data_IF_089232891908
#
_entry.id   IF_089232891908
#
_cell.length_a   1.000
_cell.length_b   1.000
_cell.length_c   1.000
_cell.angle_alpha   90.00
_cell.angle_beta   90.00
_cell.angle_gamma   90.00
#
_symmetry.space_group_name_H-M   'P 1'
#
loop_
_entity.id
_entity.type
_entity.pdbx_description
1 polymer ?
#
# COMPACT_ATOMS: atom_id res chain seq x y z
N UNK A 1 -1.29 -25.42 -5.31
CA UNK A 1 -0.85 -25.75 -6.80
C UNK A 1 -0.81 -24.65 -7.73
N UNK A 2 0.36 -24.00 -8.33
CA UNK A 2 0.07 -23.12 -8.95
C UNK A 2 -0.08 -23.55 -10.70
N UNK A 3 -0.72 -22.33 -11.37
CA UNK A 3 -1.28 -22.97 -12.33
C UNK A 3 0.04 -22.63 -13.20
N UNK A 4 1.08 -22.27 -12.74
CA UNK A 4 1.81 -21.58 -13.66
C UNK A 4 3.49 -22.88 -14.06
N UNK A 5 3.69 -22.69 -15.30
CA UNK A 5 4.76 -23.63 -15.93
C UNK A 5 6.02 -23.44 -15.55
N UNK A 6 6.35 -22.50 -15.14
CA UNK A 6 7.77 -21.93 -14.55
C UNK A 6 8.18 -22.03 -13.20
N UNK A 7 9.15 -22.47 -12.90
CA UNK A 7 9.17 -22.92 -11.95
C UNK A 7 9.76 -21.17 -10.71
N UNK A 8 8.45 -21.20 -9.94
CA UNK A 8 9.46 -20.38 -8.79
C UNK A 8 10.04 -20.62 -7.65
N UNK A 9 10.95 -19.88 -7.47
CA UNK A 9 11.87 -20.14 -6.54
C UNK A 9 11.37 -20.91 -4.56
N UNK A 10 12.00 -21.85 -4.42
CA UNK A 10 10.94 -22.81 -3.29
C UNK A 10 10.74 -22.03 -1.96
N UNK A 11 11.78 -21.46 -1.73
CA UNK A 11 12.00 -19.59 -0.74
C UNK A 11 11.03 -18.88 -0.95
N UNK A 12 10.62 -18.77 -2.00
CA UNK A 12 9.65 -17.50 -2.34
C UNK A 12 7.94 -18.78 -2.25
N UNK A 13 7.56 -19.74 -2.87
CA UNK A 13 6.41 -20.32 -2.48
C UNK A 13 6.43 -20.32 -0.79
N UNK A 14 7.53 -21.04 -0.18
CA UNK A 14 7.35 -21.01 1.02
C UNK A 14 6.72 -19.98 2.09
N UNK A 15 7.19 -18.88 1.35
CA UNK A 15 6.53 -17.57 2.13
C UNK A 15 5.46 -17.58 1.98
N UNK A 16 4.45 -17.29 0.93
CA UNK A 16 3.07 -17.79 0.60
C UNK A 16 2.65 -18.76 1.90
N UNK A 17 3.29 -19.52 1.84
CA UNK A 17 2.64 -20.75 3.08
C UNK A 17 2.62 -19.96 4.12
N UNK A 18 3.94 -19.74 4.37
CA UNK A 18 4.70 -19.61 6.07
C UNK A 18 3.60 -18.21 6.11
N UNK A 19 3.43 -17.15 5.10
CA UNK A 19 2.68 -15.98 5.58
C UNK A 19 1.45 -16.38 6.30
N UNK A 20 0.51 -17.47 5.62
CA UNK A 20 -0.97 -18.24 5.43
C UNK A 20 -1.06 -18.60 6.92
N UNK A 21 -0.13 -19.30 7.63
CA UNK A 21 0.06 -20.08 8.72
C UNK A 21 0.47 -18.92 9.86
N UNK A 22 1.12 -18.00 9.57
CA UNK A 22 1.08 -17.09 10.69
C UNK A 22 -0.06 -16.07 10.76
N UNK A 23 -0.47 -15.72 9.37
CA UNK A 23 -2.03 -14.93 9.99
C UNK A 23 -3.22 -15.71 10.75
N UNK A 24 -3.08 -16.72 10.09
CA UNK A 24 -3.83 -18.03 10.99
C UNK A 24 -3.52 -18.51 12.36
N UNK A 25 -2.60 -18.19 13.11
CA UNK A 25 -2.29 -18.53 14.16
C UNK A 25 -2.18 -17.25 15.12
N UNK A 26 -1.70 -15.83 14.44
CA UNK A 26 -1.42 -15.03 15.03
C UNK A 26 -2.79 -13.85 15.10
N UNK A 27 -3.10 -13.91 14.29
CA UNK A 27 -3.87 -12.69 13.27
C UNK A 27 -5.56 -13.09 13.47
N UNK A 28 -5.50 -13.84 13.09
CA UNK A 28 -7.67 -14.37 12.96
C UNK A 28 -7.77 -14.33 14.16
N UNK A 29 -7.20 -14.66 15.43
CA UNK A 29 -7.43 -15.46 16.94
C UNK A 29 -7.45 -14.29 17.34
N UNK A 30 -6.36 -13.18 17.64
CA UNK A 30 -6.48 -11.67 17.73
C UNK A 30 -7.95 -10.92 17.45
N UNK A 31 -7.82 -10.97 16.20
CA UNK A 31 -9.17 -10.36 15.86
C UNK A 31 -10.34 -11.08 15.75
N UNK A 32 -10.31 -12.02 15.99
CA UNK A 32 -11.87 -12.79 16.46
C UNK A 32 -12.04 -12.29 18.04
N UNK A 33 -10.74 -12.18 19.12
CA UNK A 33 -11.17 -12.16 20.26
C UNK A 33 -11.85 -10.70 20.62
N UNK A 34 -11.70 -9.55 19.54
CA UNK A 34 -11.83 -8.22 19.11
C UNK A 34 -12.99 -8.35 18.47
N UNK A 35 -13.74 -8.97 17.82
CA UNK A 35 -14.52 -8.97 17.03
C UNK A 35 -15.55 -7.80 17.26
N UNK A 36 -16.08 -7.69 18.41
CA UNK A 36 -16.97 -6.84 18.78
C UNK A 36 -16.25 -5.15 18.26
N UNK A 37 -15.29 -4.93 18.32
CA UNK A 37 -14.34 -3.74 18.21
C UNK A 37 -14.17 -3.48 16.53
N UNK A 38 -13.77 -4.64 15.68
CA UNK A 38 -13.29 -4.62 14.82
C UNK A 38 -14.48 -5.16 13.41
N UNK A 39 -15.06 -6.05 13.96
CA UNK A 39 -15.81 -6.50 12.63
C UNK A 39 -17.39 -4.98 12.44
N UNK A 40 -17.36 -4.01 13.39
CA UNK A 40 -17.71 -2.54 13.02
C UNK A 40 -16.86 -1.62 12.56
N UNK A 41 -16.80 -1.38 11.36
CA UNK A 41 -15.69 -0.06 11.18
C UNK A 41 -16.05 1.34 11.49
N UNK A 42 -17.17 1.44 12.44
CA UNK A 42 -17.83 2.70 12.92
C UNK A 42 -17.28 2.98 14.53
N UNK A 43 -16.91 1.32 14.90
CA UNK A 43 -16.36 1.29 16.26
C UNK A 43 -14.45 1.72 16.24
N UNK A 44 -14.17 0.95 15.41
CA UNK A 44 -12.67 1.28 15.21
C UNK A 44 -12.24 2.92 15.23
N UNK A 45 -13.06 3.94 15.41
CA UNK A 45 -12.58 5.14 15.28
C UNK A 45 -13.06 5.88 16.80
N UNK A 46 -11.95 7.07 16.69
CA UNK A 46 -12.37 8.04 18.29
C UNK A 46 -13.16 8.81 17.55
N UNK A 47 -13.84 9.94 18.44
CA UNK A 47 -14.03 11.27 17.80
C UNK A 47 -13.55 12.21 16.94
N UNK A 48 -12.03 11.80 16.81
CA UNK A 48 -11.27 12.75 15.62
C UNK A 48 -11.42 12.20 14.61
N UNK A 49 -11.44 10.47 14.52
CA UNK A 49 -11.59 10.10 13.52
C UNK A 49 -10.55 9.52 12.96
N UNK A 50 -9.41 9.62 14.23
CA UNK A 50 -8.13 8.18 14.30
C UNK A 50 -9.24 6.99 14.83
N UNK A 51 -8.06 6.11 14.51
CA UNK A 51 -8.08 4.77 15.22
C UNK A 51 -8.37 5.18 16.84
N UNK A 52 -9.08 4.06 17.21
CA UNK A 52 -9.15 4.30 18.86
C UNK A 52 -8.14 3.97 19.23
N UNK A 53 -7.37 4.06 20.39
CA UNK A 53 -6.10 3.84 21.33
C UNK A 53 -6.11 2.56 21.56
N UNK A 54 -7.42 1.51 21.49
CA UNK A 54 -7.46 0.00 21.74
C UNK A 54 -7.11 -0.60 19.87
N UNK A 55 -7.54 0.08 18.76
CA UNK A 55 -7.61 -0.32 17.47
C UNK A 55 -6.09 -0.43 17.11
N UNK A 56 -5.55 1.24 17.67
CA UNK A 56 -4.52 1.35 17.01
C UNK A 56 -3.15 -0.12 18.31
N UNK A 57 -3.56 0.04 19.63
CA UNK A 57 -2.93 -1.18 20.12
C UNK A 57 -2.41 -2.34 19.18
N UNK A 58 -3.63 -2.94 18.76
CA UNK A 58 -3.90 -4.24 18.57
C UNK A 58 -3.12 -4.64 17.13
N UNK A 59 -2.79 -3.06 16.25
CA UNK A 59 -2.32 -3.02 14.93
C UNK A 59 -0.66 -3.32 15.80
N UNK A 60 -0.16 -2.50 16.72
CA UNK A 60 1.06 -2.67 16.61
C UNK A 60 1.48 -4.14 17.29
N UNK A 61 0.43 -4.47 17.94
CA UNK A 61 0.84 -5.96 18.81
C UNK A 61 1.00 -7.13 17.34
N UNK A 62 0.64 -6.71 16.29
CA UNK A 62 0.44 -7.43 15.13
C UNK A 62 1.55 -7.04 14.28
N UNK A 63 1.87 -5.84 14.71
CA UNK A 63 3.45 -5.56 13.84
C UNK A 63 4.57 -6.29 14.66
N UNK A 64 4.65 -6.20 16.03
CA UNK A 64 5.56 -6.66 16.70
C UNK A 64 5.77 -8.14 16.82
N UNK A 65 4.80 -8.53 16.92
CA UNK A 65 4.28 -9.84 16.48
C UNK A 65 5.31 -10.54 15.18
N UNK A 66 4.96 -10.18 14.30
CA UNK A 66 5.19 -10.25 12.76
C UNK A 66 6.65 -10.16 12.99
N UNK A 67 7.42 -8.62 13.44
CA UNK A 67 8.51 -8.59 13.47
C UNK A 67 9.25 -9.46 14.39
N UNK A 68 9.14 -10.24 15.64
CA UNK A 68 9.70 -11.18 16.09
C UNK A 68 9.44 -12.36 15.53
N UNK A 69 8.49 -12.62 14.77
CA UNK A 69 8.57 -13.80 13.40
C UNK A 69 9.03 -13.68 12.39
N UNK A 70 10.04 -12.57 11.85
CA UNK A 70 10.78 -12.22 10.76
C UNK A 70 10.00 -11.80 9.92
N UNK A 71 8.73 -11.92 9.39
CA UNK A 71 7.92 -11.97 8.38
C UNK A 71 7.87 -10.37 8.38
N UNK A 72 7.56 -9.42 9.30
CA UNK A 72 7.31 -7.87 9.00
C UNK A 72 8.43 -6.88 8.53
N UNK A 73 9.49 -7.45 8.72
CA UNK A 73 10.78 -6.52 7.83
C UNK A 73 11.58 -7.92 6.57
N UNK A 74 10.86 -8.78 6.23
CA UNK A 74 11.17 -9.51 5.36
C UNK A 74 11.86 -9.52 4.25
N UNK A 75 11.41 -8.22 3.64
CA UNK A 75 11.49 -7.98 2.57
C UNK A 75 12.18 -5.92 2.65
N UNK A 76 12.68 -5.84 4.14
CA UNK A 76 13.43 -4.86 3.59
C UNK A 76 14.65 -4.88 3.98
N UNK A 77 15.48 -4.07 3.19
CA UNK A 77 16.96 -4.12 2.64
C UNK A 77 17.67 -4.99 3.76
N UNK A 78 18.70 -5.51 3.74
CA UNK A 78 19.50 -6.15 4.60
C UNK A 78 20.51 -5.02 5.14
N UNK A 79 21.03 -4.57 4.35
CA UNK A 79 21.72 -3.07 4.54
C UNK A 79 21.43 -2.15 5.68
N UNK A 80 19.89 -2.39 5.80
CA UNK A 80 19.68 -1.55 6.83
C UNK A 80 18.53 -2.56 8.14
N UNK A 81 19.02 -3.67 8.00
CA UNK A 81 18.68 -4.68 9.39
C UNK A 81 17.22 -5.39 8.85
N UNK A 82 16.87 -5.31 7.74
CA UNK A 82 15.91 -6.46 7.25
C UNK A 82 16.21 -7.32 6.55
N UNK A 83 15.28 -8.19 6.17
CA UNK A 83 15.22 -9.45 6.02
C UNK A 83 16.09 -9.94 4.25
N UNK A 84 15.87 -9.01 3.36
CA UNK A 84 16.33 -8.72 2.25
C UNK A 84 15.74 -9.69 0.94
N UNK A 85 14.77 -10.13 1.26
CA UNK A 85 14.10 -11.18 0.47
C UNK A 85 13.70 -10.32 -0.79
N UNK A 86 13.49 -8.94 -1.38
CA UNK A 86 13.42 -8.75 -2.58
C UNK A 86 11.99 -8.34 -3.33
N UNK A 87 11.42 -8.13 -3.90
CA UNK A 87 10.56 -7.35 -4.44
C UNK A 87 9.50 -8.62 -4.64
N UNK A 88 9.63 -10.37 -5.46
CA UNK A 88 9.11 -10.92 -5.68
C UNK A 88 8.65 -11.73 -4.47
N UNK A 89 9.18 -11.63 -2.72
CA UNK A 89 8.75 -12.14 -1.95
C UNK A 89 7.66 -11.41 -1.51
N UNK A 90 7.92 -9.98 -1.60
CA UNK A 90 7.18 -8.56 -1.22
C UNK A 90 5.65 -8.87 -2.03
N UNK A 91 5.83 -9.26 -3.13
CA UNK A 91 4.63 -9.52 -4.09
C UNK A 91 3.96 -10.80 -3.61
N UNK A 92 4.30 -11.86 -3.28
CA UNK A 92 3.73 -13.36 -2.51
C UNK A 92 3.36 -13.23 -1.67
N UNK A 93 3.85 -12.09 -0.94
CA UNK A 93 3.21 -12.61 0.89
C UNK A 93 1.99 -11.73 0.66
N UNK A 94 2.03 -10.26 -0.06
CA UNK A 94 1.11 -9.45 0.31
C UNK A 94 -0.46 -10.18 -0.60
N UNK A 95 -0.27 -10.71 -1.56
CA UNK A 95 -0.97 -11.73 -2.64
C UNK A 95 -1.33 -12.55 -1.37
N UNK A 96 -0.73 -13.25 -0.78
CA UNK A 96 -0.98 -14.18 0.33
C UNK A 96 -1.80 -13.79 1.24
N UNK A 97 -1.48 -12.78 1.76
CA UNK A 97 -1.92 -12.19 2.97
C UNK A 97 -4.02 -11.63 2.45
N UNK A 98 -3.92 -11.45 1.77
CA UNK A 98 -4.69 -10.89 0.86
C UNK A 98 -6.00 -11.56 0.08
N UNK A 99 -5.18 -12.57 -0.40
CA UNK A 99 -6.30 -13.82 -0.70
C UNK A 99 -6.58 -14.44 0.65
N UNK A 100 -5.65 -15.03 1.36
CA UNK A 100 -6.22 -16.04 2.26
C UNK A 100 -7.51 -15.04 3.51
N UNK A 101 -7.58 -13.62 3.59
CA UNK A 101 -8.29 -13.17 4.27
C UNK A 101 -9.53 -11.97 3.85
N UNK A 102 -9.15 -11.59 2.39
CA UNK A 102 -9.85 -10.19 1.71
C UNK A 102 -9.89 -9.34 2.98
N UNK A 103 -10.96 -8.45 3.08
CA UNK A 103 -10.95 -7.02 4.00
C UNK A 103 -11.70 -7.35 5.28
N UNK A 104 -12.11 -8.28 5.59
CA UNK A 104 -12.83 -9.37 6.54
C UNK A 104 -11.87 -8.87 7.69
N UNK A 105 -10.79 -9.20 7.97
CA UNK A 105 -9.74 -9.31 8.82
C UNK A 105 -8.70 -8.11 9.29
N UNK A 106 -9.33 -6.93 9.44
CA UNK A 106 -8.94 -5.42 9.32
C UNK A 106 -7.34 -5.61 10.03
N UNK A 107 -6.86 -6.71 10.80
CA UNK A 107 -5.40 -6.96 11.30
C UNK A 107 -4.78 -7.15 10.67
N UNK A 108 -4.87 -7.99 9.59
CA UNK A 108 -4.33 -8.67 8.59
C UNK A 108 -3.04 -7.98 7.58
N UNK A 109 -3.71 -7.10 7.13
CA UNK A 109 -2.03 -6.44 6.79
C UNK A 109 -1.15 -5.75 7.28
N UNK A 110 -1.20 -5.56 8.56
CA UNK A 110 -0.56 -4.96 9.74
C UNK A 110 0.82 -6.54 9.96
N UNK A 111 0.37 -7.53 9.20
CA UNK A 111 1.34 -8.42 9.77
C UNK A 111 2.62 -8.23 8.50
N UNK A 112 3.13 -7.55 7.21
CA UNK A 112 3.71 -7.14 6.39
C UNK A 112 3.95 -5.49 6.23
N UNK A 113 5.47 -4.74 6.79
CA UNK A 113 6.03 -3.42 6.39
C UNK A 113 5.49 -3.49 5.63
N UNK A 114 4.34 -1.99 5.56
CA UNK A 114 4.07 -1.30 4.37
C UNK A 114 4.76 -0.35 4.11
N UNK A 115 5.26 -0.50 2.66
CA UNK A 115 6.88 0.51 2.53
C UNK A 115 6.42 2.13 3.04
N UNK A 116 5.54 2.88 3.09
CA UNK A 116 5.39 3.86 3.49
C UNK A 116 4.95 4.10 5.39
N UNK A 117 4.30 2.64 6.05
CA UNK A 117 4.56 3.05 7.21
C UNK A 117 5.63 2.13 8.15
N UNK A 118 6.03 1.59 7.56
CA UNK A 118 7.15 0.82 8.24
C UNK A 118 8.57 1.02 7.29
N UNK A 119 9.90 0.46 7.78
CA UNK A 119 11.02 0.42 7.03
C UNK A 119 11.08 0.43 5.99
N UNK A 120 11.55 0.77 4.54
CA UNK A 120 11.84 0.30 3.36
C UNK A 120 12.93 0.92 3.18
N UNK A 121 13.26 0.68 2.06
CA UNK A 121 14.73 0.99 1.09
C UNK A 121 14.57 2.69 0.92
N UNK A 122 13.82 3.29 0.81
CA UNK A 122 13.73 4.66 0.80
C UNK A 122 15.04 5.33 2.38
N UNK A 123 14.49 4.29 3.14
CA UNK A 123 15.79 4.64 4.97
C UNK A 123 16.91 4.13 4.40
N UNK A 124 17.44 3.68 3.48
CA UNK A 124 18.76 3.67 3.20
C UNK A 124 19.69 4.74 2.60
N UNK A 125 18.59 5.92 2.01
CA UNK A 125 19.29 7.14 1.95
C UNK A 125 19.00 8.09 3.75
N UNK A 126 18.83 7.87 4.23
CA UNK A 126 18.94 8.76 5.71
C UNK A 126 20.49 8.16 6.21
N UNK A 127 21.27 9.55 6.76
CA UNK A 127 22.23 9.51 7.43
C UNK A 127 22.16 8.37 8.63
N UNK A 128 23.63 7.59 8.79
CA UNK A 128 23.79 6.68 9.79
C UNK A 128 23.39 7.09 11.10
N UNK A 129 23.13 8.02 11.44
CA UNK A 129 22.90 8.92 12.95
C UNK A 129 21.58 8.75 12.97
N UNK A 130 20.69 9.14 11.52
CA UNK A 130 19.36 8.94 11.69
C UNK A 130 18.64 7.35 11.68
N UNK A 131 19.64 6.83 11.30
CA UNK A 131 19.46 5.17 11.12
C UNK A 131 19.28 4.58 12.45
N UNK A 132 20.79 4.56 12.99
CA UNK A 132 20.81 4.35 14.66
C UNK A 132 19.80 4.85 15.64
N UNK A 133 19.28 6.10 15.03
CA UNK A 133 17.62 6.36 15.89
C UNK A 133 16.26 5.77 15.63
N UNK A 134 16.67 5.94 14.63
CA UNK A 134 15.14 5.50 14.47
C UNK A 134 14.73 3.59 13.88
N UNK A 135 15.63 3.00 13.29
CA UNK A 135 15.47 1.96 12.66
C UNK A 135 14.65 0.73 13.91
N UNK A 136 15.29 0.93 15.06
CA UNK A 136 15.38 -0.52 16.36
C UNK A 136 13.45 0.09 16.74
N UNK A 137 12.87 1.10 16.22
CA UNK A 137 11.65 1.15 16.75
C UNK A 137 10.92 0.68 15.74
N UNK A 138 11.19 1.43 14.48
CA UNK A 138 10.78 0.54 13.27
C UNK A 138 10.66 -0.37 12.80
N UNK A 139 11.24 -1.42 13.05
CA UNK A 139 12.05 -2.34 12.96
C UNK A 139 11.35 -3.68 13.35
N UNK A 140 10.90 -3.46 14.72
CA UNK A 140 10.51 -4.32 15.74
C UNK A 140 9.08 -3.44 15.69
N UNK A 141 8.27 -2.61 15.24
CA UNK A 141 7.05 -2.77 14.22
C UNK A 141 6.21 -1.55 15.71
N UNK A 142 6.90 -1.24 16.97
CA UNK A 142 6.70 0.06 17.74
C UNK A 142 6.35 0.84 16.98
N UNK A 143 7.02 1.59 16.36
CA UNK A 143 7.29 2.56 15.54
C UNK A 143 6.42 2.73 14.15
N UNK A 144 5.74 3.71 13.68
CA UNK A 144 5.89 3.71 12.17
C UNK A 144 5.91 5.13 11.93
N UNK A 145 5.89 5.22 10.13
CA UNK A 145 6.20 6.26 9.16
C UNK A 145 4.75 6.66 8.26
N UNK A 146 5.17 7.60 7.76
CA UNK A 146 3.67 8.06 7.10
C UNK A 146 4.40 8.96 5.53
N UNK A 147 4.28 8.94 4.73
CA UNK A 147 5.11 9.71 3.69
C UNK A 147 4.19 11.05 3.17
N UNK A 148 4.76 12.09 3.03
CA UNK A 148 3.77 12.89 2.80
C UNK A 148 3.89 13.78 1.71
N UNK A 149 3.76 13.51 0.28
CA UNK A 149 4.20 13.80 -0.90
C UNK A 149 3.11 14.76 -1.53
N UNK A 150 1.73 13.80 -1.68
CA UNK A 150 0.85 14.61 -2.07
C UNK A 150 0.26 16.01 -1.56
N UNK A 151 -0.51 17.19 -2.07
CA UNK A 151 -0.67 18.84 -1.73
C UNK A 151 -2.24 18.51 -2.35
N UNK A 152 -3.16 19.64 -1.84
CA UNK A 152 -4.58 19.91 -2.50
C UNK A 152 -4.32 20.19 -3.88
N UNK A 153 -3.11 21.13 -3.51
CA UNK A 153 -2.98 21.21 -5.69
C UNK A 153 -2.01 20.31 -6.75
N UNK A 154 -1.33 18.86 -5.79
CA UNK A 154 -0.76 18.48 -6.53
C UNK A 154 -0.58 17.10 -6.31
N UNK A 155 -1.64 16.29 -7.42
CA UNK A 155 -1.90 14.66 -6.68
C UNK A 155 -0.98 14.04 -7.94
N UNK A 156 -1.46 14.11 -9.29
CA UNK A 156 -1.34 13.25 -10.51
C UNK A 156 0.23 14.01 -10.62
N UNK A 157 -0.03 15.10 -10.84
CA UNK A 157 1.36 15.83 -11.00
C UNK A 157 2.16 16.62 -10.09
N UNK A 158 2.78 15.43 -8.77
CA UNK A 158 3.41 15.75 -7.82
C UNK A 158 4.53 16.85 -7.74
N UNK A 159 5.07 16.88 -9.61
CA UNK A 159 6.03 17.91 -9.27
C UNK A 159 6.12 19.15 -9.35
N UNK A 160 4.19 19.45 -8.89
CA UNK A 160 3.81 21.13 -8.70
C UNK A 160 3.14 21.15 -7.22
N UNK A 161 4.29 20.39 -6.26
CA UNK A 161 3.99 20.56 -4.89
C UNK A 161 4.22 22.24 -4.49
N UNK A 162 4.08 22.63 -3.17
CA UNK A 162 4.27 24.23 -3.16
C UNK A 162 4.39 24.19 -1.68
N UNK A 163 5.05 23.23 -0.57
CA UNK A 163 5.81 23.27 0.28
C UNK A 163 7.05 23.50 0.11
N UNK A 164 7.31 24.18 1.10
CA UNK A 164 9.17 25.20 0.64
C UNK A 164 9.65 24.66 1.84
N UNK A 165 11.11 24.21 1.91
CA UNK A 165 12.04 24.06 2.20
C UNK A 165 13.12 25.59 2.40
N UNK A 166 12.43 26.30 3.05
CA UNK A 166 13.70 27.69 3.31
C UNK A 166 15.08 27.38 4.01
N UNK A 167 16.13 27.49 3.41
CA UNK A 167 17.31 27.60 4.01
C UNK A 167 17.37 28.09 5.69
N UNK A 168 17.74 27.69 6.53
CA UNK A 168 17.91 28.31 8.04
C UNK A 168 19.42 28.10 8.50
N UNK A 169 20.37 28.44 8.51
CA UNK A 169 22.02 28.11 8.79
C UNK A 169 22.18 26.99 7.95
N UNK A 170 22.37 26.17 9.01
CA UNK A 170 23.15 24.65 7.92
C UNK A 170 22.00 23.24 7.56
N UNK A 171 20.16 23.82 8.50
CA UNK A 171 19.01 23.37 8.05
C UNK A 171 18.19 23.95 7.49
N UNK A 172 16.92 23.45 7.34
CA UNK A 172 15.89 24.72 6.99
C UNK A 172 14.41 24.29 7.92
N UNK A 173 13.82 25.04 7.28
CA UNK A 173 12.24 25.60 8.20
C UNK A 173 11.12 25.32 6.78
N UNK A 174 10.43 24.32 7.16
CA UNK A 174 9.61 23.66 6.13
C UNK A 174 8.17 24.75 6.45
N UNK A 175 7.30 24.75 5.29
CA UNK A 175 6.25 25.62 5.50
C UNK A 175 5.36 24.91 4.40
N UNK A 176 3.76 24.61 4.55
CA UNK A 176 3.20 23.62 3.74
C UNK A 176 1.99 23.16 4.32
N UNK A 177 1.20 22.41 3.52
CA UNK A 177 0.20 21.81 3.80
C UNK A 177 0.11 20.35 2.53
N UNK A 178 0.31 19.03 3.17
CA UNK A 178 0.09 17.73 2.82
C UNK A 178 -1.41 16.90 3.08
N UNK A 179 -1.53 16.72 1.89
CA UNK A 179 -2.91 15.82 1.59
C UNK A 179 -3.12 13.86 1.61
N UNK A 180 -3.66 13.66 1.91
CA UNK A 180 -3.71 11.99 1.55
C UNK A 180 -2.52 11.48 2.14
N UNK A 181 -2.14 12.17 3.00
CA UNK A 181 -1.00 11.02 3.21
C UNK A 181 -1.68 9.78 4.28
N UNK A 182 -1.34 9.08 4.24
CA UNK A 182 -1.51 7.73 4.83
C UNK A 182 -1.07 7.12 5.78
N UNK A 183 -1.25 7.09 6.99
CA UNK A 183 -0.56 6.39 8.29
C UNK A 183 -0.17 7.80 9.17
N UNK A 184 -0.88 9.21 9.09
CA UNK A 184 0.14 10.40 9.56
C UNK A 184 -0.79 10.43 10.63
N UNK A 185 -2.55 9.71 10.80
CA UNK A 185 -2.92 9.94 12.24
C UNK A 185 -1.92 9.59 13.82
N UNK A 186 -1.42 8.22 13.00
CA UNK A 186 -0.74 7.53 13.80
C UNK A 186 0.52 7.45 13.69
N UNK A 187 1.70 8.19 12.94
CA UNK A 187 2.84 8.07 12.26
C UNK A 187 3.31 8.87 13.63
N UNK A 188 4.87 8.51 13.61
CA UNK A 188 5.92 8.95 14.33
C UNK A 188 6.82 9.60 13.91
N UNK A 189 6.70 9.46 12.22
CA UNK A 189 8.34 9.95 11.37
C UNK A 189 6.88 10.63 10.37
N UNK A 190 7.25 11.23 9.61
CA UNK A 190 6.74 11.87 8.35
C UNK A 190 8.11 11.64 7.41
N UNK A 191 7.66 11.41 6.22
CA UNK A 191 9.02 11.60 5.35
C UNK A 191 8.00 12.77 4.44
N UNK A 192 8.62 13.74 4.34
CA UNK A 192 7.87 15.46 3.94
C UNK A 192 8.92 15.96 2.36
N UNK A 193 8.00 15.71 1.33
CA UNK A 193 8.84 16.28 0.35
C UNK A 193 8.92 17.55 0.41
N UNK A 194 9.45 18.45 -0.07
CA UNK A 194 9.18 19.98 -0.20
C UNK A 194 10.17 20.70 -0.94
N UNK A 195 10.14 21.51 -1.80
CA UNK A 195 10.65 23.16 -2.78
C UNK A 195 11.85 23.14 -1.81
N UNK A 196 13.14 22.98 -2.50
CA UNK A 196 14.43 23.27 -1.42
C UNK A 196 14.83 24.26 -2.87
N UNK A 197 14.43 24.35 -3.63
CA UNK A 197 15.19 25.22 -5.08
C UNK A 197 14.28 25.43 -6.09
N UNK A 198 13.34 26.45 -5.89
CA UNK A 198 11.82 27.23 -6.50
C UNK A 198 12.46 27.13 -8.21
N UNK A 199 13.40 27.54 -8.78
CA UNK A 199 13.76 27.83 -10.13
C UNK A 199 14.10 26.70 -10.40
N UNK A 200 14.90 25.76 -9.91
CA UNK A 200 15.08 24.34 -10.97
C UNK A 200 13.83 23.44 -10.23
N UNK A 201 12.86 23.78 -9.73
CA UNK A 201 11.48 23.22 -9.56
C UNK A 201 10.39 23.26 -10.92
N UNK A 202 10.24 24.69 -11.01
CA UNK A 202 9.50 25.27 -12.11
C UNK A 202 10.46 25.10 -13.28
N UNK A 203 11.10 24.24 -13.60
CA UNK A 203 12.25 23.86 -14.68
C UNK A 203 12.11 23.14 -14.83
N UNK A 204 11.52 22.00 -14.13
CA UNK A 204 11.32 20.56 -14.01
C UNK A 204 12.97 19.70 -13.78
N UNK A 205 14.28 20.19 -13.12
CA UNK A 205 15.11 19.85 -13.02
C UNK A 205 15.72 19.60 -11.80
N UNK A 206 15.17 19.14 -11.05
CA UNK A 206 14.99 18.43 -9.51
C UNK A 206 14.24 20.02 -8.56
N UNK A 207 15.19 20.57 -7.57
CA UNK A 207 14.87 21.43 -6.53
C UNK A 207 13.13 21.17 -5.69
N UNK A 208 13.56 19.65 -5.35
CA UNK A 208 12.38 18.97 -4.52
C UNK A 208 13.60 18.14 -3.52
N UNK A 209 13.62 18.40 -2.40
CA UNK A 209 14.20 17.46 -1.27
C UNK A 209 13.08 16.98 -0.26
N UNK A 210 13.72 15.69 0.18
CA UNK A 210 13.11 14.88 1.20
C UNK A 210 13.45 15.08 2.64
N UNK A 211 12.35 14.92 3.36
CA UNK A 211 13.12 15.38 4.94
C UNK A 211 12.38 14.06 5.83
N UNK A 212 13.06 13.45 7.10
CA UNK A 212 12.16 12.60 8.15
C UNK A 212 11.88 13.76 8.93
N UNK A 213 11.05 13.91 9.19
CA UNK A 213 9.80 14.78 10.25
C UNK A 213 10.00 13.60 11.49
N UNK A 214 10.06 14.38 12.88
CA UNK A 214 8.95 13.28 13.86
C UNK A 214 7.64 14.58 13.51
N UNK A 215 6.84 13.62 14.04
CA UNK A 215 5.04 14.03 13.61
C UNK A 215 4.91 14.92 15.36
N UNK A 216 5.70 15.30 16.00
CA UNK A 216 5.80 15.69 17.42
C UNK A 216 6.73 16.96 17.24
N UNK A 217 7.33 17.04 16.36
CA UNK A 217 8.37 18.09 16.29
C UNK A 217 7.31 19.86 16.01
N UNK A 218 7.65 20.69 16.71
CA UNK A 218 7.04 21.81 17.05
C UNK A 218 6.74 22.36 15.41
N UNK A 219 5.22 22.50 15.35
CA UNK A 219 4.96 23.28 13.46
C UNK A 219 3.98 22.16 12.98
N UNK A 220 4.79 20.68 13.04
CA UNK A 220 3.91 19.89 12.57
C UNK A 220 2.92 19.65 12.85
N UNK A 221 1.34 19.20 12.33
CA UNK A 221 -0.06 19.29 13.06
C UNK A 221 -0.67 18.54 12.12
N UNK A 222 -1.15 17.34 12.27
CA UNK A 222 -2.50 17.19 11.83
C UNK A 222 -4.03 17.70 11.85
N UNK A 223 -3.86 18.51 10.82
CA UNK A 223 -5.60 19.28 10.75
C UNK A 223 -6.59 18.14 10.70
N UNK A 224 -6.62 17.42 10.14
CA UNK A 224 -7.96 16.60 9.60
C UNK A 224 -7.66 15.11 9.71
N UNK A 225 -8.20 14.00 9.69
CA UNK A 225 -8.42 12.78 9.03
C UNK A 225 -9.35 13.21 8.27
N UNK A 226 -9.00 12.50 6.81
CA UNK A 226 -9.94 12.36 5.65
C UNK A 226 -11.06 11.06 5.95
N UNK A 227 -11.93 11.56 5.85
CA UNK A 227 -13.17 10.55 6.02
C UNK A 227 -13.66 9.76 4.63
N UNK A 228 -13.24 8.72 3.93
CA UNK A 228 -13.69 8.06 2.73
C UNK A 228 -15.15 7.36 3.03
N UNK A 229 -15.81 7.54 1.68
CA UNK A 229 -16.92 6.53 1.36
C UNK A 229 -18.04 6.41 2.49
N UNK A 230 -17.96 7.94 3.33
CA UNK A 230 -18.49 8.13 4.63
C UNK A 230 -18.51 7.52 5.72
N UNK A 231 -17.21 6.54 5.89
CA UNK A 231 -16.67 6.31 7.10
C UNK A 231 -16.45 7.34 8.55
N UNK A 232 -16.55 6.98 9.59
CA UNK A 232 -16.41 8.15 10.63
C UNK A 232 -15.16 7.91 10.58
N UNK A 233 -14.13 7.57 10.40
CA UNK A 233 -12.63 8.25 10.38
C UNK A 233 -12.00 7.32 8.97
N UNK A 234 -10.40 7.63 9.29
CA UNK A 234 -9.69 7.00 8.02
C UNK A 234 -8.55 6.81 8.47
N UNK A 235 -7.30 6.72 7.67
CA UNK A 235 -6.01 6.33 8.02
C UNK A 235 -5.01 7.84 7.22
N UNK A 236 -5.62 8.49 6.26
CA UNK A 236 -5.41 9.42 5.43
C UNK A 236 -5.39 10.60 6.41
N UNK A 237 -4.45 11.49 6.35
CA UNK A 237 -4.68 12.72 6.84
C UNK A 237 -4.20 13.98 6.33
N UNK A 238 -4.56 14.95 6.26
CA UNK A 238 -4.35 16.29 6.01
C UNK A 238 -3.44 17.01 7.36
N UNK A 239 -2.04 16.94 6.72
CA UNK A 239 -1.07 18.02 7.62
C UNK A 239 -0.61 19.80 7.35
N UNK A 240 -0.40 20.35 8.06
CA UNK A 240 0.11 21.01 7.86
C UNK A 240 1.53 21.49 8.43
N UNK A 241 2.10 22.16 8.07
CA UNK A 241 4.03 21.82 8.23
C UNK A 241 4.16 24.01 8.71
N UNK A 242 4.15 24.24 9.62
CA UNK A 242 4.00 25.84 10.05
C UNK A 242 5.58 26.26 10.55
N UNK A 243 6.48 26.83 9.49
CA UNK A 243 8.27 26.79 9.66
C UNK A 243 8.57 25.69 10.80
N UNK A 244 8.39 23.93 10.49
CA UNK A 244 9.18 23.09 10.85
C UNK A 244 10.65 22.72 10.68
N UNK A 245 10.88 23.64 11.93
CA UNK A 245 12.72 23.41 11.65
C UNK A 245 13.12 22.07 12.05
N UNK A 246 14.08 21.61 10.79
CA UNK A 246 14.60 19.99 9.90
C UNK A 246 15.99 20.58 9.95
N UNK A 247 17.14 19.67 10.44
CA UNK A 247 18.41 19.91 11.03
C UNK A 247 18.87 18.87 9.52
N UNK A 248 19.87 19.21 9.15
CA UNK A 248 20.50 18.58 8.28
C UNK A 248 20.95 17.25 7.34
N UNK A 249 20.71 16.34 9.16
CA UNK A 249 20.77 15.04 9.13
C UNK A 249 19.72 14.51 8.66
N UNK A 250 18.65 15.35 8.92
CA UNK A 250 16.98 14.91 8.86
C UNK A 250 17.09 14.68 6.69
N UNK A 251 17.92 15.25 6.10
CA UNK A 251 18.17 15.37 4.77
C UNK A 251 17.78 13.60 4.28
N UNK A 252 16.86 13.03 3.34
CA UNK A 252 16.86 11.89 2.56
C UNK A 252 17.35 11.88 1.32
N UNK A 253 18.49 11.37 1.51
CA UNK A 253 18.84 11.43 0.15
C UNK A 253 19.53 12.65 -0.44
N UNK A 254 19.79 12.83 -1.44
CA UNK A 254 20.58 14.50 -2.08
C UNK A 254 19.64 14.84 -2.10
N UNK A 255 20.36 16.50 -1.65
CA UNK A 255 19.46 17.83 -1.67
C UNK A 255 19.03 18.02 -3.38
N UNK A 256 18.02 18.57 -3.53
CA UNK A 256 17.15 18.78 -4.74
C UNK A 256 16.50 17.39 -5.51
N UNK A 257 16.98 16.83 -5.25
CA UNK A 257 17.15 15.33 -5.99
C UNK A 257 15.89 14.62 -4.84
N UNK A 258 15.10 14.65 -4.10
CA UNK A 258 14.08 14.37 -3.14
C UNK A 258 13.06 13.65 -4.09
N UNK A 259 12.74 14.08 -5.47
CA UNK A 259 11.37 13.31 -6.48
C UNK A 259 12.05 11.94 -6.56
N UNK A 260 13.26 11.56 -6.90
CA UNK A 260 13.88 10.33 -6.99
C UNK A 260 13.43 9.23 -5.78
N UNK A 261 13.74 10.11 -4.56
CA UNK A 261 13.42 9.05 -3.65
C UNK A 261 11.53 9.03 -3.70
N UNK A 262 11.11 10.05 -3.80
CA UNK A 262 9.67 10.05 -4.08
C UNK A 262 9.33 8.53 -4.68
N UNK A 263 9.76 8.54 -6.04
CA UNK A 263 9.82 7.08 -7.11
C UNK A 263 10.02 6.18 -6.89
N UNK A 264 11.08 5.77 -5.87
CA UNK A 264 11.62 4.31 -5.10
C UNK A 264 10.22 4.33 -4.35
N UNK A 265 9.84 5.18 -3.29
CA UNK A 265 8.47 4.40 -2.44
C UNK A 265 7.41 4.30 -3.38
N UNK A 266 6.96 5.23 -4.54
CA UNK A 266 6.02 4.59 -5.18
C UNK A 266 6.34 3.53 -5.79
N UNK A 267 7.36 3.04 -6.22
CA UNK A 267 7.60 2.07 -7.06
C UNK A 267 7.28 0.66 -6.05
N UNK A 268 7.26 0.75 -5.07
CA UNK A 268 6.95 -0.84 -3.84
C UNK A 268 5.38 -0.41 -3.66
N UNK A 269 5.14 0.85 -4.14
CA UNK A 269 3.62 0.93 -3.61
C UNK A 269 3.04 0.47 -4.37
N UNK A 270 3.62 0.39 -5.91
CA UNK A 270 2.62 -0.25 -7.27
C UNK A 270 3.00 -1.78 -6.73
N UNK A 271 4.04 -2.25 -6.42
CA UNK A 271 4.26 -3.65 -6.33
C UNK A 271 3.47 -4.35 -5.37
N UNK A 272 2.83 -3.75 -4.16
CA UNK A 272 1.85 -3.79 -3.19
C UNK A 272 1.12 -3.84 -3.64
N UNK A 273 0.37 -2.73 -4.33
CA UNK A 273 -1.25 -3.16 -4.75
C UNK A 273 -1.50 -3.70 -6.49
N UNK A 274 -0.53 -3.83 -6.72
CA UNK A 274 -0.75 -4.78 -7.77
C UNK A 274 -1.16 -6.51 -7.04
N UNK A 275 -0.53 -6.75 -5.86
CA UNK A 275 -0.57 -7.63 -5.53
C UNK A 275 -1.66 -7.52 -4.39
N UNK A 276 -2.18 -6.68 -3.88
CA UNK A 276 -3.21 -6.53 -3.28
C UNK A 276 -4.87 -6.61 -3.72
N UNK A 277 -4.60 -6.03 -4.89
CA UNK A 277 -5.35 -6.10 -6.30
C UNK A 277 -5.88 -7.63 -6.58
N UNK A 278 -5.03 -8.45 -7.06
CA UNK A 278 -4.80 -10.00 -7.19
C UNK A 278 -5.52 -10.42 -6.02
N UNK A 279 -4.83 -10.35 -5.20
CA UNK A 279 -5.35 -11.04 -3.89
C UNK A 279 -6.50 -10.59 -3.79
N UNK A 280 -7.25 -10.02 -3.65
CA UNK A 280 -8.47 -9.71 -2.84
C UNK A 280 -9.12 -9.60 -4.26
N UNK A 281 -8.57 -9.88 -5.32
CA UNK A 281 -9.74 -10.15 -6.81
C UNK A 281 -10.02 -11.86 -6.54
N UNK A 282 -9.04 -12.47 -6.51
CA UNK A 282 -9.23 -13.87 -5.65
C UNK A 282 -10.45 -14.04 -5.04
N UNK A 283 -9.80 -13.63 -4.00
CA UNK A 283 -10.69 -13.52 -2.45
C UNK A 283 -12.35 -13.53 -2.95
N UNK A 284 -12.82 -12.52 -3.72
CA UNK A 284 -14.22 -12.16 -4.01
C UNK A 284 -14.87 -13.09 -4.91
N UNK A 285 -13.56 -14.04 -5.72
CA UNK A 285 -14.28 -14.80 -6.79
C UNK A 285 -14.78 -15.99 -6.27
N UNK A 286 -13.56 -16.36 -5.50
CA UNK A 286 -13.65 -17.83 -4.34
C UNK A 286 -15.09 -17.75 -3.49
N UNK A 287 -15.41 -16.57 -3.09
CA UNK A 287 -16.47 -16.82 -2.08
C UNK A 287 -17.66 -16.63 -3.22
N UNK A 288 -17.66 -15.92 -4.49
CA UNK A 288 -18.65 -16.08 -5.25
C UNK A 288 -19.08 -17.61 -5.98
N UNK A 289 -18.07 -18.51 -6.15
CA UNK A 289 -17.85 -19.40 -6.64
C UNK A 289 -18.95 -20.32 -5.65
N UNK A 290 -18.01 -20.46 -4.41
CA UNK A 290 -18.80 -21.02 -3.20
C UNK A 290 -20.32 -20.74 -3.05
N UNK A 291 -20.71 -19.40 -3.42
CA UNK A 291 -22.02 -19.18 -2.80
C UNK A 291 -22.64 -19.27 -4.12
N UNK A 292 -22.21 -19.25 -5.24
CA UNK A 292 -23.45 -19.90 -6.54
C UNK A 292 -23.59 -20.89 -6.65
N UNK A 293 -23.06 -22.10 -5.70
CA UNK A 293 -23.32 -23.62 -5.61
C UNK A 293 -24.10 -23.27 -4.64
N UNK A 294 -24.25 -22.96 -3.74
CA UNK A 294 -25.43 -23.56 -2.93
C UNK A 294 -26.74 -22.56 -2.49
N UNK A 295 -26.68 -21.11 -3.39
CA UNK A 295 -28.25 -20.11 -3.23
C UNK A 295 -28.84 -20.83 -4.71
N UNK A 296 -29.95 -20.78 -4.73
CA UNK A 296 -30.93 -21.58 -5.33
C UNK A 296 -31.84 -20.15 -6.07
N UNK A 297 -32.36 -20.29 -7.48
CA UNK A 297 -33.38 -19.56 -7.89
C UNK A 297 -33.68 -20.29 -9.10
N UNK A 298 -35.30 -19.89 -9.33
CA UNK A 298 -35.92 -20.81 -10.26
C UNK A 298 -36.06 -22.43 -10.33
N UNK A 299 -35.46 -22.99 -9.14
CA UNK A 299 -35.41 -24.45 -8.97
C UNK A 299 -34.34 -24.51 -9.10
N UNK A 300 -32.87 -24.03 -9.78
CA UNK A 300 -31.65 -24.28 -9.72
C UNK A 300 -30.69 -23.54 -8.77
N UNK A 301 -29.40 -24.02 -8.74
CA UNK A 301 -28.35 -23.97 -8.11
C UNK A 301 -27.93 -22.47 -9.20
N UNK A 302 -27.27 -20.95 -8.80
CA UNK A 302 -26.88 -19.99 -9.44
C UNK A 302 -25.86 -20.61 -10.30
N UNK A 303 -24.84 -21.79 -9.96
CA UNK A 303 -24.34 -22.27 -10.82
C UNK A 303 -24.22 -22.45 -12.58
N UNK A 304 -25.77 -23.22 -11.89
CA UNK A 304 -26.02 -23.81 -13.46
C UNK A 304 -26.55 -22.04 -14.27
N UNK A 305 -26.55 -21.49 -14.00
CA UNK A 305 -26.68 -20.46 -14.78
C UNK A 305 -25.42 -20.05 -15.55
N UNK A 306 -25.08 -19.63 -17.06
CA UNK A 306 -23.81 -19.21 -17.76
C UNK A 306 -24.37 -17.59 -17.68
N UNK A 307 -25.32 -16.74 -17.40
CA UNK A 307 -25.01 -15.30 -16.84
C UNK A 307 -24.45 -15.28 -15.88
N UNK A 308 -23.91 -15.90 -14.95
CA UNK A 308 -23.69 -15.93 -13.74
C UNK A 308 -22.01 -16.24 -13.71
N UNK A 309 -21.86 -17.29 -14.38
CA UNK A 309 -20.36 -18.48 -14.20
C UNK A 309 -19.61 -17.80 -15.41
N UNK A 310 -20.19 -17.34 -16.71
CA UNK A 310 -19.48 -17.34 -17.57
C UNK A 310 -18.09 -15.67 -16.96
N UNK A 311 -18.87 -14.80 -16.39
CA UNK A 311 -18.27 -13.44 -15.65
C UNK A 311 -17.60 -14.04 -14.91
N UNK A 312 -17.33 -14.81 -13.93
CA UNK A 312 -16.73 -15.57 -12.92
C UNK A 312 -15.20 -16.06 -13.91
N UNK A 313 -15.66 -17.06 -14.70
CA UNK A 313 -14.88 -17.60 -15.44
C UNK A 313 -13.76 -16.64 -16.17
N UNK A 314 -14.38 -15.45 -16.65
CA UNK A 314 -13.51 -14.33 -17.24
C UNK A 314 -12.63 -13.30 -16.35
N UNK A 315 -13.64 -13.76 -15.25
CA UNK A 315 -12.59 -12.82 -13.78
C UNK A 315 -11.18 -13.61 -13.79
N UNK A 316 -11.60 -14.90 -13.88
CA UNK A 316 -10.06 -15.99 -13.47
C UNK A 316 -9.35 -16.10 -14.37
N UNK A 317 -9.42 -15.94 -15.42
CA UNK A 317 -8.78 -15.56 -16.97
C UNK A 317 -7.80 -14.50 -16.82
N UNK A 318 -8.85 -13.33 -16.74
CA UNK A 318 -7.99 -11.95 -16.18
C UNK A 318 -7.17 -11.56 -15.07
N UNK A 319 -7.41 -12.09 -13.91
CA UNK A 319 -7.06 -12.00 -12.54
C UNK A 319 -5.50 -13.27 -13.05
N UNK A 320 -5.62 -14.04 -13.29
CA UNK A 320 -4.38 -14.94 -13.57
C UNK A 320 -3.22 -13.97 -14.50
N UNK A 321 -3.76 -13.74 -16.14
CA UNK A 321 -3.11 -12.83 -16.33
C UNK A 321 -2.27 -11.65 -15.78
N UNK A 322 -3.04 -10.77 -14.95
CA UNK A 322 -2.81 -10.01 -14.19
C UNK A 322 -1.44 -10.73 -13.19
N UNK A 323 -1.45 -11.79 -12.37
CA UNK A 323 -0.76 -12.46 -11.89
C UNK A 323 0.10 -12.60 -12.30
N UNK A 324 0.99 -13.03 -13.20
CA UNK A 324 1.97 -13.31 -14.47
C UNK A 324 2.51 -12.24 -14.50
N UNK A 325 1.97 -11.01 -14.69
CA UNK A 325 2.27 -9.31 -14.86
C UNK A 325 3.30 -9.07 -14.05
N UNK A 326 2.35 -9.46 -12.97
CA UNK A 326 2.77 -8.55 -11.11
C UNK A 326 4.22 -9.41 -11.35
N UNK A 327 4.35 -10.92 -11.15
CA UNK A 327 5.61 -11.78 -10.74
C UNK A 327 6.40 -11.43 -11.17
N UNK A 328 6.38 -11.04 -13.52
CA UNK A 328 7.05 -10.23 -14.11
C UNK A 328 8.00 -9.11 -13.87
N UNK A 329 6.93 -7.77 -13.36
CA UNK A 329 7.56 -6.93 -12.64
C UNK A 329 8.39 -6.89 -11.27
N UNK A 330 7.69 -7.72 -10.74
CA UNK A 330 8.61 -7.91 -9.33
C UNK A 330 10.34 -8.31 -9.43
N UNK A 331 9.97 -9.56 -10.21
CA UNK A 331 11.17 -10.13 -10.47
C UNK A 331 12.36 -9.41 -11.53
N UNK A 332 11.72 -8.56 -12.11
CA UNK A 332 12.69 -7.78 -13.38
C UNK A 332 13.17 -6.41 -11.89
N UNK A 333 12.46 -5.91 -11.00
CA UNK A 333 12.95 -5.10 -9.87
C UNK A 333 14.14 -5.62 -8.90
N UNK A 334 13.98 -7.12 -8.64
CA UNK A 334 15.40 -8.06 -8.04
C UNK A 334 16.51 -8.68 -8.90
N UNK A 335 16.09 -7.95 -10.19
CA UNK A 335 17.37 -7.84 -11.29
C UNK A 335 17.72 -6.90 -11.05
N UNK A 336 17.54 -6.05 -10.58
CA UNK A 336 18.19 -4.66 -10.23
C UNK A 336 18.26 -3.74 -11.35
N UNK A 337 16.26 -4.08 -12.57
CA UNK A 337 16.11 -3.40 -13.41
C UNK A 337 15.02 -2.29 -12.88
N UNK A 338 14.92 -1.41 -13.39
CA UNK A 338 13.70 -0.21 -13.30
C UNK A 338 12.33 -0.64 -13.24
N UNK A 339 11.98 -1.63 -14.18
CA UNK A 339 10.88 -1.96 -14.46
C UNK A 339 9.41 -0.94 -14.60
N UNK A 340 9.87 0.01 -14.98
CA UNK A 340 8.60 0.99 -15.12
C UNK A 340 7.67 0.40 -15.82
N UNK A 341 7.87 0.10 -17.31
CA UNK A 341 6.71 0.00 -18.31
C UNK A 341 5.86 -0.78 -17.58
N UNK A 342 6.99 -2.11 -16.96
CA UNK A 342 6.33 -3.76 -16.78
C UNK A 342 5.65 -3.17 -15.18
N UNK A 343 6.45 -2.55 -14.53
CA UNK A 343 5.11 -2.43 -13.50
C UNK A 343 3.95 -1.38 -13.38
N UNK A 344 4.17 -0.47 -14.28
CA UNK A 344 2.76 0.59 -14.70
C UNK A 344 1.97 -0.75 -15.19
N UNK A 345 2.22 -1.13 -16.55
CA UNK A 345 1.17 -2.82 -16.61
C UNK A 345 0.02 -3.10 -15.87
N UNK A 346 1.38 -4.14 -15.32
CA UNK A 346 1.01 -4.83 -13.92
C UNK A 346 -0.14 -4.09 -13.25
N UNK A 347 0.26 -2.96 -12.32
CA UNK A 347 -0.52 -2.09 -11.61
C UNK A 347 -1.98 -1.82 -12.09
N UNK A 348 -2.02 -1.25 -13.67
CA UNK A 348 -3.10 -0.90 -14.00
C UNK A 348 -4.34 -1.35 -14.22
N UNK A 349 -3.46 -2.67 -15.02
CA UNK A 349 -4.43 -3.90 -15.05
C UNK A 349 -4.85 -4.68 -13.97
N UNK A 350 -4.10 -5.00 -12.83
CA UNK A 350 -4.36 -5.47 -11.62
C UNK A 350 -5.75 -5.42 -11.08
N UNK A 351 -5.45 -3.95 -11.05
CA UNK A 351 -6.67 -3.11 -10.22
C UNK A 351 -7.84 -3.12 -10.88
N UNK A 352 -7.90 -2.95 -11.87
CA UNK A 352 -9.24 -2.72 -13.30
C UNK A 352 -9.70 -4.22 -12.91
N UNK A 353 -9.32 -5.08 -13.04
CA UNK A 353 -8.94 -6.72 -13.58
C UNK A 353 -10.07 -7.25 -12.29
N UNK A 354 -8.93 -6.73 -11.13
CA UNK A 354 -9.50 -6.94 -9.55
C UNK A 354 -10.97 -6.30 -8.95
N UNK A 355 -11.05 -4.97 -9.61
CA UNK A 355 -12.45 -4.36 -9.27
C UNK A 355 -13.45 -5.07 -10.14
N UNK A 356 -13.25 -5.65 -11.15
CA UNK A 356 -14.72 -5.88 -11.93
C UNK A 356 -14.60 -7.08 -11.29
N UNK A 357 -13.67 -8.06 -11.28
CA UNK A 357 -14.12 -9.49 -10.44
C UNK A 357 -14.64 -9.38 -8.63
N UNK A 358 -14.31 -8.10 -8.36
CA UNK A 358 -15.41 -7.66 -7.26
C UNK A 358 -16.78 -7.54 -7.44
N UNK A 359 -16.97 -6.52 -8.42
CA UNK A 359 -18.10 -5.96 -9.34
C UNK A 359 -19.26 -7.48 -9.33
N UNK A 360 -17.97 -8.76 -10.03
CA UNK A 360 -19.14 -9.92 -10.47
C UNK A 360 -19.52 -10.30 -9.54
N UNK A 361 -18.46 -10.64 -8.54
CA UNK A 361 -18.75 -10.75 -6.86
C UNK A 361 -20.05 -10.35 -6.26
N UNK A 362 -20.11 -9.14 -6.12
CA UNK A 362 -21.18 -8.52 -5.53
C UNK A 362 -22.24 -9.03 -6.43
N UNK A 363 -22.77 -8.97 -7.79
CA UNK A 363 -23.90 -8.89 -8.59
C UNK A 363 -24.20 -10.52 -8.30
N UNK A 364 -23.04 -11.76 -8.26
CA UNK A 364 -23.50 -12.73 -8.03
C UNK A 364 -24.23 -13.00 -6.28
N UNK A 365 -23.40 -12.47 -5.27
CA UNK A 365 -24.34 -12.47 -4.21
C UNK A 365 -25.81 -12.02 -3.99
N UNK A 366 -26.16 -10.60 -5.32
CA UNK A 366 -27.26 -10.10 -5.13
C UNK A 366 -27.28 -9.13 -4.02
N UNK A 367 -28.69 -8.61 -3.35
CA UNK A 367 -28.70 -8.03 -2.48
C UNK A 367 -27.46 -8.02 -0.81
N UNK A 368 -26.82 -9.40 -1.01
CA UNK A 368 -26.18 -9.83 0.36
C UNK A 368 -24.61 -9.71 -0.14
N UNK A 369 -24.57 -9.47 -1.10
CA UNK A 369 -22.84 -8.87 -1.64
C UNK A 369 -23.09 -7.25 -1.68
N UNK A 370 -24.17 -6.44 -0.78
CA UNK A 370 -23.98 -4.74 -0.19
C UNK A 370 -24.08 -5.14 1.06
N UNK A 371 -23.62 -6.27 1.81
CA UNK A 371 -24.29 -6.17 3.19
C UNK A 371 -22.60 -5.79 3.83
N UNK A 372 -22.22 -5.42 4.99
CA UNK A 372 -20.91 -5.51 5.38
C UNK A 372 -20.83 -7.39 6.24
N UNK A 373 -21.51 -8.01 5.97
CA UNK A 373 -21.12 -9.57 6.48
C UNK A 373 -20.83 -10.22 5.72
N UNK A 374 -20.81 -10.11 4.22
CA UNK A 374 -20.05 -10.54 2.71
C UNK A 374 -18.72 -10.05 2.78
N UNK A 375 -18.87 -8.36 3.16
CA UNK A 375 -17.52 -8.30 2.93
C UNK A 375 -17.14 -7.11 1.57
N UNK A 376 -17.66 -7.72 0.41
CA UNK A 376 -17.43 -7.05 -0.74
C UNK A 376 -17.64 -6.02 -1.00
N UNK A 377 -18.42 -5.08 -0.29
CA UNK A 377 -18.73 -3.36 -0.70
C UNK A 377 -17.31 -2.98 -0.05
N UNK A 378 -16.34 -3.53 0.92
CA UNK A 378 -15.08 -2.88 1.38
C UNK A 378 -13.78 -3.16 0.56
N UNK A 379 -14.08 -4.49 -0.07
CA UNK A 379 -12.99 -4.72 -0.83
C UNK A 379 -13.26 -3.65 -2.39
N UNK A 380 -14.13 -3.60 -2.63
CA UNK A 380 -14.55 -2.78 -3.61
C UNK A 380 -13.96 -1.12 -3.31
N UNK A 381 -14.62 -0.96 -2.31
CA UNK A 381 -14.16 0.96 -1.70
C UNK A 381 -12.33 0.14 -1.45
N UNK A 382 -11.31 -0.65 -0.97
CA UNK A 382 -9.94 -0.91 -1.21
C UNK A 382 -9.59 -0.70 -2.42
N UNK A 383 -10.20 -0.88 -3.71
CA UNK A 383 -9.89 -1.19 -4.65
C UNK A 383 -10.19 -0.47 -5.49
N UNK A 384 -11.24 0.80 -5.26
CA UNK A 384 -11.36 2.12 -5.83
C UNK A 384 -10.20 3.44 -5.68
N UNK A 385 -9.79 2.53 -4.54
CA UNK A 385 -8.69 3.64 -3.63
C UNK A 385 -7.20 3.31 -4.60
N UNK A 386 -7.21 2.53 -4.72
CA UNK A 386 -5.95 2.16 -5.52
C UNK A 386 -5.89 2.19 -7.05
N UNK A 387 -7.36 2.15 -7.21
CA UNK A 387 -7.42 2.49 -8.82
C UNK A 387 -6.67 4.36 -9.07
N UNK A 388 -6.41 4.80 -8.03
CA UNK A 388 -6.24 6.42 -7.83
C UNK A 388 -4.96 5.99 -6.88
N UNK A 389 -4.47 5.56 -6.06
CA UNK A 389 -3.13 6.15 -5.47
C UNK A 389 -1.71 5.45 -6.26
N UNK A 390 -1.28 5.88 -5.86
CA UNK A 390 0.41 5.39 -6.75
C UNK A 390 0.82 5.69 -7.95
N UNK A 391 -0.01 6.62 -8.24
CA UNK A 391 -0.47 6.97 -9.87
C UNK A 391 -1.56 6.69 -10.05
N UNK A 392 -2.62 7.18 -10.67
CA UNK A 392 -3.88 6.72 -11.22
C UNK A 392 -3.87 5.89 -12.53
N UNK A 393 -4.57 5.04 -13.10
CA UNK A 393 -4.22 4.35 -13.77
C UNK A 393 -4.04 4.97 -15.42
N UNK A 394 -4.87 6.10 -15.37
CA UNK A 394 -4.70 7.47 -16.82
C UNK A 394 -3.50 7.61 -16.54
N UNK A 395 -2.23 8.20 -15.06
CA UNK A 395 -0.86 8.24 -15.29
C UNK A 395 -0.15 7.18 -15.24
N UNK A 396 -0.24 6.05 -15.30
CA UNK A 396 0.46 4.86 -15.12
C UNK A 396 0.26 4.31 -17.03
N UNK A 397 -0.77 4.44 -18.03
CA UNK A 397 -1.36 4.26 -19.02
C UNK A 397 -0.34 5.96 -20.22
N UNK A 398 -0.04 6.85 -19.25
CA UNK A 398 0.66 8.10 -19.75
C UNK A 398 2.09 7.35 -19.80
N UNK A 399 3.03 6.93 -18.39
CA UNK A 399 3.78 6.06 -18.68
C UNK A 399 4.02 4.90 -19.60
N UNK A 400 3.39 3.87 -19.45
CA UNK A 400 3.31 2.95 -20.20
C UNK A 400 3.48 3.43 -22.05
N UNK A 401 2.31 4.58 -22.46
CA UNK A 401 2.82 5.38 -23.95
C UNK A 401 3.94 6.10 -23.85
N UNK A 402 4.62 6.61 -22.89
CA UNK A 402 6.33 7.08 -23.50
C UNK A 402 7.18 6.69 -23.58
N UNK A 403 6.88 5.32 -22.89
CA UNK A 403 8.27 4.32 -22.99
C UNK A 403 8.27 3.77 -24.13
N UNK A 404 7.03 3.39 -24.70
CA UNK A 404 7.38 2.73 -26.04
C UNK A 404 7.39 3.82 -27.40
N UNK A 405 7.13 4.82 -26.73
CA UNK A 405 7.47 6.23 -27.62
C UNK A 405 9.33 6.32 -27.60
N UNK A 406 9.58 5.89 -26.88
CA UNK A 406 11.06 5.70 -26.34
C UNK A 406 11.60 4.65 -27.00
N UNK A 407 11.18 3.68 -27.41
CA UNK A 407 11.89 2.41 -27.96
C UNK A 407 11.73 1.11 -27.17
N UNK A 408 10.90 1.56 -25.91
CA UNK A 408 10.81 0.20 -24.69
C UNK A 408 9.57 -0.80 -25.29
N UNK A 409 9.76 -1.34 -26.60
CA UNK A 409 8.91 -2.31 -27.39
C UNK A 409 8.67 -3.59 -27.00
N UNK A 410 9.42 -4.05 -26.31
CA UNK A 410 9.54 -5.60 -25.80
C UNK A 410 8.25 -5.74 -24.32
N UNK A 411 7.32 -6.70 -25.29
CA UNK A 411 6.34 -6.68 -24.32
C UNK A 411 6.06 -8.02 -23.64
#
# INVERSE_FOLDING_TARGET
MTSIAFDLPADILAIGDAMQAFVKREVLPRHAQHAALLDDPRRRYAPDGRYSNEVYALIREVRMASAKAGFFNMCVPASIGGGGLGHLAYFVAWQSVYHTCGAHHFLAPYAIGHWAFAASAVLEHVTDAVRKRILPELLSGRQSMCFGLSEPGAGSDASMIKTRATQEGDGWRLSGRKLWTSNSPHADYCIVFAVSDAHAAAAHKGGISAFLVPTDAAGFELESVVKLFGHAGGDEGALVLDNVRVEREQLVGTLHQGFATALLGVSLGRVYNTARAIGLGRFAIELALSYVQQREAFGHPLADYQGITFPLAESATQLHAAHLMGLNAALLLDRGERAIKELSMAKSYAVEVGLEAVNRAMQAHGGMGLTNEVGLAEIWQILRIINIADGTNEILRRTIVQRLLKGDTDL
#
